data_IF_295618510757
#
_entry.id   IF_295618510757
#
_cell.length_a   1.000
_cell.length_b   1.000
_cell.length_c   1.000
_cell.angle_alpha   90.00
_cell.angle_beta   90.00
_cell.angle_gamma   90.00
#
_symmetry.space_group_name_H-M   'P 1'
#
loop_
_entity.id
_entity.type
_entity.pdbx_description
1 polymer ?
#
# COMPACT_ATOMS: atom_id res chain seq x y z
N UNK A 1 -15.24 3.61 2.32
CA UNK A 1 -15.33 3.44 4.17
C UNK A 1 -15.24 4.22 4.76
N UNK A 2 -15.47 4.79 6.17
CA UNK A 2 -15.03 5.69 6.60
C UNK A 2 -13.67 6.40 7.18
N UNK A 3 -13.14 7.28 7.25
CA UNK A 3 -11.86 7.15 7.84
C UNK A 3 -11.52 6.68 9.40
N UNK A 4 -12.68 6.78 10.50
CA UNK A 4 -12.48 6.03 11.34
C UNK A 4 -12.29 4.37 11.25
N UNK A 5 -12.89 4.06 10.42
CA UNK A 5 -12.92 2.41 9.55
C UNK A 5 -11.17 2.12 9.02
N UNK A 6 -10.13 2.89 9.18
CA UNK A 6 -9.13 3.05 8.42
C UNK A 6 -8.00 2.07 9.80
N UNK A 7 -7.25 1.39 9.43
CA UNK A 7 -5.91 1.42 10.37
C UNK A 7 -4.93 3.17 10.10
N UNK A 8 -4.66 3.85 10.85
CA UNK A 8 -4.01 5.15 11.18
C UNK A 8 -2.86 5.20 11.56
N UNK A 9 -1.29 5.36 10.74
CA UNK A 9 -0.11 5.01 11.12
C UNK A 9 0.19 6.35 10.74
N UNK A 10 1.46 6.71 11.81
CA UNK A 10 1.86 7.81 11.62
C UNK A 10 3.51 8.29 11.35
N UNK A 11 4.29 8.17 9.78
CA UNK A 11 5.37 7.72 9.63
C UNK A 11 6.39 8.99 9.72
N UNK A 12 7.65 9.08 10.48
CA UNK A 12 8.26 10.34 10.94
C UNK A 12 8.82 10.95 9.61
N UNK A 13 9.31 12.01 9.79
CA UNK A 13 10.46 12.62 8.92
C UNK A 13 11.21 12.13 8.67
N UNK A 14 11.85 11.38 7.26
CA UNK A 14 12.80 10.83 6.77
C UNK A 14 12.49 9.31 7.06
N UNK A 15 11.51 9.07 7.14
CA UNK A 15 11.37 7.22 7.22
C UNK A 15 10.35 7.36 6.02
N UNK A 16 10.19 5.72 6.00
CA UNK A 16 9.34 4.61 4.91
C UNK A 16 8.29 3.58 5.75
N UNK A 17 7.63 3.73 5.66
CA UNK A 17 6.86 2.38 6.39
C UNK A 17 6.35 0.81 4.47
N UNK A 18 6.67 0.20 5.56
CA UNK A 18 6.52 -0.89 4.65
C UNK A 18 5.45 -1.87 5.25
N UNK A 19 4.40 -2.30 4.87
CA UNK A 19 3.62 -3.51 4.93
C UNK A 19 3.37 -4.39 4.16
N UNK A 20 3.77 -5.25 4.40
CA UNK A 20 4.11 -6.77 3.71
C UNK A 20 2.09 -7.59 3.98
N UNK A 21 1.89 -8.13 2.93
CA UNK A 21 0.60 -8.74 2.66
C UNK A 21 1.00 -10.15 1.80
N UNK A 22 0.13 -11.66 2.50
CA UNK A 22 0.67 -12.44 1.34
C UNK A 22 -0.70 -13.22 1.04
N UNK A 23 -0.88 -13.02 -0.29
CA UNK A 23 -2.10 -13.44 -0.76
C UNK A 23 -1.38 -15.40 -1.37
N UNK A 24 -2.32 -16.14 -0.45
CA UNK A 24 -2.38 -17.71 -0.84
C UNK A 24 -3.19 -18.61 -1.65
N UNK A 25 -4.25 -17.26 -2.16
CA UNK A 25 -5.48 -18.10 -3.15
C UNK A 25 -5.10 -17.78 -4.82
N UNK A 26 -5.01 -18.81 -5.02
CA UNK A 26 -5.11 -18.91 -6.79
C UNK A 26 -6.23 -17.91 -7.55
N UNK A 27 -6.97 -17.74 -6.85
CA UNK A 27 -8.82 -17.18 -7.48
C UNK A 27 -8.53 -15.82 -7.74
N UNK A 28 -8.69 -15.67 -8.90
CA UNK A 28 -8.38 -13.96 -9.17
C UNK A 28 -8.87 -13.32 -8.20
N UNK A 29 -7.49 -12.32 -7.81
CA UNK A 29 -8.18 -11.56 -6.65
C UNK A 29 -7.65 -10.56 -6.94
N UNK A 30 -8.36 -9.09 -6.28
CA UNK A 30 -8.32 -7.48 -6.98
C UNK A 30 -7.27 -7.14 -5.64
N UNK A 31 -6.36 -6.47 -5.63
CA UNK A 31 -5.60 -5.66 -4.35
C UNK A 31 -6.57 -4.20 -4.50
N UNK A 32 -6.72 -4.40 -3.31
CA UNK A 32 -7.55 -2.82 -2.97
C UNK A 32 -7.19 -2.98 -2.13
N UNK A 33 -6.87 -0.90 -2.08
CA UNK A 33 -6.65 -0.03 -1.17
C UNK A 33 -7.05 1.01 -0.81
N UNK A 34 -8.09 1.31 0.27
CA UNK A 34 -8.18 2.42 0.69
C UNK A 34 -7.23 3.16 1.95
N UNK A 35 -7.14 4.38 1.16
CA UNK A 35 -6.08 5.54 1.15
C UNK A 35 -6.45 6.91 1.89
N UNK A 36 -6.33 7.88 2.64
CA UNK A 36 -6.46 9.09 3.07
C UNK A 36 -5.57 9.47 4.07
N UNK A 37 -5.28 10.54 3.10
CA UNK A 37 -4.11 11.58 4.05
C UNK A 37 -4.07 13.35 3.69
N UNK A 38 -3.94 13.82 4.78
CA UNK A 38 -4.29 15.59 3.89
C UNK A 38 -3.20 16.36 3.71
N UNK A 39 -2.39 15.21 3.29
CA UNK A 39 -0.89 15.68 2.81
C UNK A 39 -0.68 15.24 1.70
N UNK A 40 0.15 15.76 0.14
CA UNK A 40 0.66 14.99 -1.02
C UNK A 40 1.63 13.53 -0.05
N UNK A 41 1.92 12.83 -0.42
CA UNK A 41 2.33 11.40 -0.16
C UNK A 41 2.88 10.12 -1.41
N UNK A 42 3.99 10.12 -1.11
CA UNK A 42 4.55 8.69 -2.37
C UNK A 42 4.24 7.43 -1.10
N UNK A 43 3.50 6.56 -2.37
CA UNK A 43 3.12 5.23 -2.42
C UNK A 43 3.75 4.50 -3.62
N UNK A 44 4.34 3.34 -3.30
CA UNK A 44 4.95 2.42 -4.38
C UNK A 44 4.36 0.67 -3.60
N UNK A 45 3.76 -0.09 -4.76
CA UNK A 45 3.30 -1.48 -4.75
C UNK A 45 4.58 -2.29 -5.25
N UNK A 46 5.17 -3.15 -4.13
CA UNK A 46 5.97 -4.09 -4.38
C UNK A 46 4.98 -5.79 -4.77
N UNK A 47 5.78 -6.57 -5.49
CA UNK A 47 4.94 -7.82 -5.53
C UNK A 47 6.17 -8.63 -6.05
N UNK A 48 5.91 -10.06 -5.46
CA UNK A 48 6.19 -11.51 -5.62
C UNK A 48 5.83 -12.21 -5.69
N UNK A 49 6.29 -13.65 -6.26
CA UNK A 49 5.44 -14.70 -6.51
C UNK A 49 6.02 -15.43 -5.15
N UNK A 50 6.85 -15.36 -4.62
CA UNK A 50 7.29 -15.79 -3.01
C UNK A 50 6.31 -15.67 -2.37
N UNK A 51 6.46 -17.13 -1.38
CA UNK A 51 5.45 -17.07 -0.19
C UNK A 51 5.85 -16.33 0.90
N UNK A 52 6.95 -16.37 1.12
CA UNK A 52 7.97 -15.52 2.02
C UNK A 52 7.89 -14.32 2.51
N UNK A 53 7.19 -13.49 3.21
CA UNK A 53 7.67 -12.68 3.73
C UNK A 53 8.70 -11.58 4.34
N UNK A 54 9.64 -12.39 4.21
CA UNK A 54 11.04 -11.77 5.23
C UNK A 54 11.44 -11.57 3.13
N UNK A 55 10.92 -11.97 2.42
CA UNK A 55 12.03 -11.34 0.86
C UNK A 55 12.50 -9.92 1.07
N UNK A 56 13.32 -9.51 0.68
CA UNK A 56 14.21 -8.87 0.36
C UNK A 56 13.28 -7.43 -0.32
N UNK A 57 13.43 -6.23 -0.34
CA UNK A 57 12.49 -4.94 -1.35
C UNK A 57 13.40 -5.08 -2.84
N UNK A 58 14.91 -5.65 -2.73
CA UNK A 58 15.42 -5.26 -4.15
C UNK A 58 15.22 -6.88 -4.49
N UNK A 59 14.48 -7.97 -4.44
CA UNK A 59 13.86 -9.33 -5.01
C UNK A 59 12.64 -9.19 -5.40
N UNK A 60 11.75 -7.84 -5.09
CA UNK A 60 10.69 -7.89 -5.33
C UNK A 60 10.66 -6.68 -6.65
N UNK A 61 9.42 -7.19 -7.65
CA UNK A 61 9.16 -6.39 -8.62
C UNK A 61 8.23 -4.91 -8.30
N UNK A 62 8.45 -4.06 -8.67
CA UNK A 62 7.62 -2.47 -8.65
C UNK A 62 6.70 -2.70 -9.49
N UNK A 63 5.24 -3.52 -8.90
CA UNK A 63 4.22 -3.87 -9.89
C UNK A 63 3.54 -2.52 -9.95
N UNK A 64 3.54 -1.84 -9.10
CA UNK A 64 2.99 -0.07 -9.37
C UNK A 64 4.20 0.82 -8.62
N UNK A 65 4.96 1.09 -9.66
CA UNK A 65 5.82 2.09 -9.35
C UNK A 65 5.96 3.03 -8.35
N UNK A 66 6.94 4.26 -7.54
CA UNK A 66 6.57 5.09 -6.73
C UNK A 66 5.32 6.55 -7.66
N UNK A 67 4.87 6.65 -6.98
CA UNK A 67 3.76 8.10 -7.29
C UNK A 67 3.54 8.42 -6.35
N UNK A 68 3.31 9.89 -6.70
CA UNK A 68 3.07 11.47 -5.70
C UNK A 68 1.64 11.42 -5.62
N UNK A 69 0.55 10.65 -4.59
CA UNK A 69 -0.45 11.13 -4.47
C UNK A 69 -0.90 12.47 -3.75
N UNK A 70 -1.74 12.90 -4.55
CA UNK A 70 -2.12 14.57 -3.69
C UNK A 70 -2.79 13.93 -3.00
N UNK A 71 -3.27 15.07 -1.67
CA UNK A 71 -4.05 15.21 -0.50
C UNK A 71 -5.68 15.24 -1.33
N UNK A 72 -6.32 14.25 -1.06
CA UNK A 72 -8.19 13.66 -1.55
C UNK A 72 -8.81 14.60 -0.05
N UNK A 73 -10.14 15.34 -0.42
CA UNK A 73 -10.79 15.60 0.89
C UNK A 73 -11.52 14.29 1.18
N UNK A 74 -11.72 13.30 0.65
CA UNK A 74 -12.08 12.08 1.01
C UNK A 74 -11.22 10.98 0.62
N UNK A 75 -11.69 9.56 1.71
CA UNK A 75 -10.99 8.26 1.19
C UNK A 75 -11.12 8.35 -0.01
N UNK A 76 -9.44 8.02 -0.96
CA UNK A 76 -9.36 7.17 -1.71
C UNK A 76 -9.11 5.65 -2.33
N UNK A 77 -9.96 5.58 -3.45
CA UNK A 77 -10.26 3.91 -3.32
C UNK A 77 -9.04 3.13 -4.79
N UNK A 78 -8.25 2.64 -4.46
CA UNK A 78 -7.33 2.04 -5.66
C UNK A 78 -7.44 0.73 -5.88
N UNK A 79 -7.79 0.46 -6.84
CA UNK A 79 -8.42 -1.04 -7.00
C UNK A 79 -8.03 -1.62 -8.18
N UNK A 80 -6.72 -2.48 -7.93
CA UNK A 80 -6.08 -3.02 -9.39
C UNK A 80 -5.82 -4.64 -9.58
N UNK A 81 -6.04 -5.21 -10.45
CA UNK A 81 -5.72 -6.71 -10.49
C UNK A 81 -4.78 -7.39 -10.05
N UNK A 82 -4.83 -7.98 -9.01
CA UNK A 82 -3.59 -8.53 -8.54
C UNK A 82 -2.61 -9.42 -9.40
N UNK A 83 -1.64 -9.72 -9.34
CA UNK A 83 -0.67 -10.20 -10.66
C UNK A 83 -1.00 -12.04 -10.10
N UNK A 84 -1.25 -12.29 -8.79
CA UNK A 84 -1.23 -13.53 -8.75
C UNK A 84 -0.85 -13.78 -7.06
N UNK A 85 -1.11 -15.23 -6.99
CA UNK A 85 -0.77 -15.47 -5.08
C UNK A 85 1.02 -14.94 -5.28
N UNK A 86 0.87 -14.52 -3.90
CA UNK A 86 2.61 -14.27 -3.50
C UNK A 86 2.61 -13.06 -2.53
N UNK A 87 3.74 -12.16 -2.29
CA UNK A 87 3.89 -11.57 -1.28
C UNK A 87 4.07 -10.22 -2.12
N UNK A 88 2.82 -9.35 -1.41
CA UNK A 88 2.78 -7.74 -1.18
C UNK A 88 3.44 -7.12 -0.97
N UNK A 89 4.01 -5.66 -1.37
CA UNK A 89 4.33 -4.80 -0.32
C UNK A 89 3.82 -3.64 -0.56
N UNK A 90 2.82 -2.62 0.30
CA UNK A 90 2.85 -1.45 0.14
C UNK A 90 3.85 -0.40 0.65
N UNK A 91 4.48 0.51 0.22
CA UNK A 91 5.87 1.34 1.01
C UNK A 91 5.05 2.82 1.09
N UNK A 92 4.93 3.35 1.93
CA UNK A 92 4.90 4.67 2.01
C UNK A 92 6.04 5.39 2.66
N UNK A 93 5.56 6.59 1.68
CA UNK A 93 7.12 7.59 1.24
C UNK A 93 6.95 8.64 2.35
N UNK A 94 7.94 8.89 3.00
CA UNK A 94 8.46 10.14 3.91
C UNK A 94 9.30 10.66 3.79
N UNK A 95 10.36 9.67 3.61
CA UNK A 95 11.86 10.11 3.24
C UNK A 95 12.56 11.17 2.65
N UNK A 96 11.73 12.27 1.72
CA UNK A 96 11.91 13.41 1.38
C UNK A 96 11.65 14.57 3.16
N UNK A 97 10.76 13.91 3.32
CA UNK A 97 10.46 15.21 4.60
C UNK A 97 11.35 15.36 5.84
N UNK A 98 11.90 16.56 5.80
CA UNK A 98 12.89 17.21 6.40
C UNK A 98 12.45 17.16 8.35
N UNK A 99 11.20 17.70 8.14
CA UNK A 99 10.79 17.81 9.60
C UNK A 99 9.41 17.48 10.00
N UNK A 100 8.58 17.47 8.88
CA UNK A 100 6.81 16.76 9.30
C UNK A 100 7.07 15.51 8.69
N UNK A 101 6.25 15.06 10.24
CA UNK A 101 5.75 13.72 9.54
C UNK A 101 4.68 13.21 9.00
N UNK A 102 4.53 12.48 8.25
CA UNK A 102 3.22 12.20 7.44
C UNK A 102 1.97 10.97 8.53
N UNK A 103 0.36 11.50 8.51
CA UNK A 103 -0.30 10.59 8.85
C UNK A 103 -0.97 9.96 7.95
N UNK A 104 -1.04 8.55 7.72
CA UNK A 104 -1.85 7.79 6.51
C UNK A 104 -3.25 6.91 7.01
N UNK A 105 -4.20 6.82 7.09
CA UNK A 105 -5.26 5.91 7.56
C UNK A 105 -5.13 4.78 6.19
N UNK A 106 -5.37 3.51 6.36
CA UNK A 106 -5.31 2.95 4.99
C UNK A 106 -6.27 1.62 5.49
N UNK A 107 -6.76 0.95 4.50
CA UNK A 107 -7.33 -0.64 5.07
C UNK A 107 -6.77 -1.00 3.49
N UNK A 108 -6.00 -1.98 3.17
CA UNK A 108 -6.44 -3.24 2.70
C UNK A 108 -6.69 -4.17 2.45
N UNK A 109 -7.21 -4.90 1.32
CA UNK A 109 -8.18 -6.23 1.03
C UNK A 109 -8.17 -7.00 -0.15
N UNK A 110 -8.44 -7.79 -0.23
CA UNK A 110 -8.19 -8.72 -1.73
C UNK A 110 -9.42 -9.14 -1.73
N UNK A 111 -10.25 -8.56 -2.66
CA UNK A 111 -11.39 -9.14 -3.38
C UNK A 111 -11.66 -9.67 -3.94
N UNK A 112 -12.52 -10.73 -4.15
CA UNK A 112 -12.68 -11.78 -5.16
C UNK A 112 -13.22 -11.13 -6.63
N UNK A 113 -12.50 -11.64 -7.80
CA UNK A 113 -13.67 -11.38 -8.91
C UNK A 113 -15.10 -11.64 -8.87
N UNK A 114 -15.44 -12.28 -7.86
CA UNK A 114 -17.02 -12.74 -8.37
C UNK A 114 -17.52 -12.12 -7.06
N UNK A 115 -17.10 -10.90 -6.46
CA UNK A 115 -17.93 -10.60 -5.23
C UNK A 115 -17.79 -11.01 -3.49
#
# INVERSE_FOLDING_TARGET
PSIDSLVRVTIPAGKKLHITFTLKSTSPAFFVINRYCERTFGMTLQYSTSIDESIESDEMIDWLPFFDYPSMPTVDRLKERAPGPGVYRVIFHNENAWIRSLTINYRVLFESANG
#
